data_IF_452444449347
#
_entry.id   IF_452444449347
#
_cell.length_a   1.000
_cell.length_b   1.000
_cell.length_c   1.000
_cell.angle_alpha   90.00
_cell.angle_beta   90.00
_cell.angle_gamma   90.00
#
_symmetry.space_group_name_H-M   'P 1'
#
loop_
_entity.id
_entity.type
_entity.pdbx_description
1 polymer ?
#
# COMPACT_ATOMS: atom_id res chain seq x y z
N UNK A 1 -8.40 16.54 -17.19
CA UNK A 1 -7.98 16.23 -18.44
C UNK A 1 -8.99 15.85 -18.83
N UNK A 2 -9.20 16.47 -20.16
CA UNK A 2 -10.86 15.75 -20.72
C UNK A 2 -10.30 14.19 -21.61
N UNK A 3 -10.73 13.09 -21.05
CA UNK A 3 -10.70 11.71 -20.82
C UNK A 3 -10.97 11.50 -22.11
N UNK A 4 -12.33 11.86 -22.59
CA UNK A 4 -12.73 11.79 -23.65
C UNK A 4 -12.29 11.91 -25.30
N UNK A 5 -11.39 12.81 -25.11
CA UNK A 5 -10.45 13.33 -26.31
C UNK A 5 -9.31 12.76 -26.06
N UNK A 6 -8.56 13.09 -24.84
CA UNK A 6 -7.41 12.34 -24.59
C UNK A 6 -6.63 11.46 -25.13
N UNK A 7 -5.62 11.54 -25.99
CA UNK A 7 -4.84 10.44 -26.46
C UNK A 7 -4.61 9.33 -25.44
N UNK A 8 -4.32 7.70 -25.77
CA UNK A 8 -4.98 6.79 -24.52
C UNK A 8 -3.08 6.81 -23.84
N UNK A 9 -2.41 7.10 -24.84
CA UNK A 9 -0.71 6.84 -24.11
C UNK A 9 -0.62 8.36 -22.93
N UNK A 10 -1.09 9.29 -23.57
CA UNK A 10 -1.09 10.62 -22.61
C UNK A 10 -1.92 10.34 -21.05
N UNK A 11 -3.01 9.00 -21.43
CA UNK A 11 -3.49 8.83 -19.79
C UNK A 11 -2.46 8.02 -19.25
N UNK A 12 -1.66 7.41 -20.14
CA UNK A 12 -1.25 6.29 -19.11
C UNK A 12 0.26 6.73 -18.62
N UNK A 13 1.18 7.70 -19.07
CA UNK A 13 1.86 8.78 -18.93
C UNK A 13 1.87 9.59 -17.49
N UNK A 14 0.43 9.86 -17.73
CA UNK A 14 -0.11 11.28 -17.02
C UNK A 14 -0.85 10.17 -15.64
N UNK A 15 -1.54 9.25 -15.67
CA UNK A 15 -1.53 8.10 -14.52
C UNK A 15 -0.88 7.20 -13.90
N UNK A 16 -0.96 6.36 -15.02
CA UNK A 16 -0.59 5.41 -14.66
C UNK A 16 1.05 5.29 -14.19
N UNK A 17 1.97 5.81 -14.94
CA UNK A 17 3.24 5.79 -14.55
C UNK A 17 3.70 6.72 -13.04
N UNK A 18 3.14 7.59 -12.69
CA UNK A 18 3.25 8.05 -11.28
C UNK A 18 2.69 7.44 -10.34
N UNK A 19 1.63 6.63 -11.06
CA UNK A 19 1.04 5.72 -9.59
C UNK A 19 1.96 4.59 -9.68
N UNK A 20 2.70 3.82 -10.27
CA UNK A 20 3.60 2.59 -10.56
C UNK A 20 4.66 3.40 -9.79
N UNK A 21 5.61 4.55 -10.27
CA UNK A 21 6.37 5.48 -9.32
C UNK A 21 6.33 4.90 -8.11
N UNK A 22 5.30 5.84 -7.36
CA UNK A 22 4.86 5.97 -5.74
C UNK A 22 4.69 4.68 -5.34
N UNK A 23 4.30 3.34 -6.14
CA UNK A 23 4.00 2.20 -5.22
C UNK A 23 5.27 1.74 -5.02
N UNK A 24 5.91 1.79 -6.29
CA UNK A 24 7.09 1.53 -6.32
C UNK A 24 8.42 2.00 -5.50
N UNK A 25 8.67 3.17 -5.22
CA UNK A 25 9.10 3.80 -3.91
C UNK A 25 8.62 3.16 -2.73
N UNK A 26 7.43 2.79 -2.69
CA UNK A 26 6.81 1.89 -1.19
C UNK A 26 7.52 0.48 -1.25
N UNK A 27 7.49 -0.02 -2.23
CA UNK A 27 8.02 -1.39 -2.39
C UNK A 27 9.49 -1.38 -1.92
N UNK A 28 10.10 -0.46 -2.10
CA UNK A 28 11.68 -0.23 -1.90
C UNK A 28 11.41 0.40 0.21
N UNK A 29 11.18 0.83 0.49
CA UNK A 29 11.01 0.83 1.91
C UNK A 29 10.59 -0.16 2.86
N UNK A 30 9.50 -0.65 2.00
CA UNK A 30 9.49 -2.20 2.72
C UNK A 30 10.80 -2.96 3.05
N UNK A 31 11.43 -3.10 1.81
CA UNK A 31 12.97 -3.68 1.50
C UNK A 31 13.90 -3.56 2.61
N UNK A 32 13.60 -2.16 2.52
CA UNK A 32 14.88 -1.41 2.93
C UNK A 32 14.81 -1.43 4.81
N UNK A 33 13.88 -1.37 5.60
CA UNK A 33 13.25 -1.43 6.82
C UNK A 33 13.46 -2.79 7.17
N UNK A 34 13.02 -4.12 6.08
CA UNK A 34 13.24 -4.98 6.47
C UNK A 34 15.12 -5.76 6.52
N UNK A 35 15.69 -4.85 6.21
CA UNK A 35 16.98 -5.40 5.60
C UNK A 35 17.85 -4.42 7.08
N UNK A 36 17.29 -3.16 7.27
CA UNK A 36 17.57 -2.48 8.36
C UNK A 36 17.18 -3.39 9.96
N UNK A 37 16.10 -4.05 10.04
CA UNK A 37 15.41 -4.46 11.12
C UNK A 37 16.81 -5.76 11.22
N UNK A 38 16.64 -6.55 10.17
CA UNK A 38 17.47 -7.93 10.37
C UNK A 38 18.82 -7.86 10.87
N UNK A 39 19.86 -6.39 9.79
CA UNK A 39 21.15 -6.45 10.13
C UNK A 39 21.11 -6.28 11.37
N UNK A 40 20.51 -5.04 12.15
CA UNK A 40 20.80 -4.10 13.03
C UNK A 40 20.53 -4.84 14.31
N UNK A 41 19.26 -5.17 14.52
CA UNK A 41 18.76 -6.08 15.53
C UNK A 41 18.82 -7.86 15.63
N UNK A 42 18.80 -7.99 14.20
CA UNK A 42 19.24 -9.90 14.33
C UNK A 42 17.63 -10.63 13.99
N UNK A 43 17.71 -11.72 13.54
CA UNK A 43 16.72 -12.16 13.24
C UNK A 43 15.80 -12.54 13.88
N UNK A 44 15.96 -12.62 15.35
CA UNK A 44 14.72 -12.91 16.41
C UNK A 44 13.82 -11.45 16.05
N UNK A 45 13.93 -10.42 15.81
CA UNK A 45 13.52 -9.22 16.02
C UNK A 45 12.79 -9.03 14.59
N UNK A 46 13.17 -9.81 13.45
CA UNK A 46 12.73 -9.14 12.18
C UNK A 46 11.67 -10.38 11.99
N UNK A 47 11.96 -11.52 12.63
CA UNK A 47 10.62 -12.94 13.12
C UNK A 47 9.27 -12.43 13.91
N UNK A 48 9.62 -10.98 15.19
CA UNK A 48 8.77 -10.34 15.67
C UNK A 48 7.84 -9.60 14.69
N UNK A 49 8.50 -8.75 13.82
CA UNK A 49 7.87 -8.13 12.86
C UNK A 49 7.37 -8.85 12.28
N UNK A 50 7.62 -10.00 11.25
CA UNK A 50 6.51 -10.35 11.01
C UNK A 50 5.29 -10.80 11.24
N UNK A 51 5.42 -11.48 12.52
CA UNK A 51 3.89 -11.63 13.63
C UNK A 51 3.49 -10.67 13.47
N UNK A 52 3.47 -9.04 12.95
CA UNK A 52 2.81 -7.73 12.89
C UNK A 52 2.17 -7.65 11.97
N UNK A 53 2.50 -8.48 10.25
CA UNK A 53 2.18 -8.12 9.18
C UNK A 53 0.88 -8.50 8.40
N UNK A 54 -0.15 -9.28 9.49
CA UNK A 54 -1.27 -9.40 9.25
C UNK A 54 -2.51 -8.26 9.68
N UNK A 55 -2.24 -7.18 10.54
CA UNK A 55 -2.35 -6.32 11.00
C UNK A 55 -2.01 -5.10 9.85
N UNK A 56 -0.90 -5.27 9.63
CA UNK A 56 -0.47 -4.29 8.45
C UNK A 56 -1.29 -3.97 7.38
N UNK A 57 -1.39 -5.18 6.77
CA UNK A 57 -1.99 -5.45 5.31
C UNK A 57 -3.39 -5.05 5.69
N UNK A 58 -4.09 -5.58 7.29
CA UNK A 58 -5.61 -5.17 6.99
C UNK A 58 -5.79 -4.19 7.17
N UNK A 59 -4.54 -2.70 8.15
CA UNK A 59 -4.59 -1.59 7.67
C UNK A 59 -5.09 -1.02 6.38
N UNK A 60 -3.69 -1.70 5.55
CA UNK A 60 -3.78 -1.55 4.23
C UNK A 60 -5.24 -1.35 3.41
N UNK A 61 -5.68 -2.56 3.54
CA UNK A 61 -7.08 -3.53 3.36
C UNK A 61 -8.38 -2.28 3.25
N UNK A 62 -8.23 -2.09 4.87
CA UNK A 62 -9.63 -1.48 5.04
C UNK A 62 -9.10 0.31 4.09
N UNK A 63 -7.79 0.93 4.03
CA UNK A 63 -7.59 1.81 3.68
C UNK A 63 -7.80 2.34 2.06
N UNK A 64 -7.63 0.94 1.37
CA UNK A 64 -8.06 0.68 0.04
C UNK A 64 -9.50 0.68 -0.33
N UNK A 65 -9.88 -0.29 0.44
CA UNK A 65 -11.92 -0.04 0.77
C UNK A 65 -12.57 1.13 0.97
N UNK A 66 -11.74 2.17 1.82
CA UNK A 66 -11.98 3.49 1.84
C UNK A 66 -11.94 4.36 0.34
N UNK A 67 -10.41 4.43 0.27
CA UNK A 67 -9.86 5.25 -1.14
C UNK A 67 -10.34 5.28 -1.99
N UNK A 68 -10.56 3.42 -2.51
CA UNK A 68 -10.75 3.22 -4.19
C UNK A 68 -12.58 3.68 -3.98
N UNK A 69 -13.38 2.69 -2.74
CA UNK A 69 -14.82 3.26 -3.04
C UNK A 69 -15.26 4.50 -3.55
N UNK A 70 -14.53 5.57 -2.59
CA UNK A 70 -15.22 6.95 -2.37
C UNK A 70 -14.31 7.65 -3.71
N UNK A 71 -13.17 6.95 -4.24
CA UNK A 71 -12.33 7.58 -5.55
C UNK A 71 -13.42 7.07 -7.09
N UNK A 72 -14.33 6.04 -7.32
CA UNK A 72 -15.32 5.72 -8.01
C UNK A 72 -16.15 6.52 -8.12
N UNK A 73 -16.46 6.54 -7.28
CA UNK A 73 -18.16 7.47 -7.06
C UNK A 73 -17.38 9.02 -7.36
N UNK A 74 -16.66 9.61 -6.64
CA UNK A 74 -16.05 10.53 -7.12
C UNK A 74 -15.62 11.23 -8.90
N UNK A 75 -15.34 10.22 -8.86
CA UNK A 75 -14.59 9.94 -10.75
C UNK A 75 -16.07 10.27 -11.57
N UNK A 76 -16.73 9.29 -10.97
CA UNK A 76 -18.36 8.95 -11.85
C UNK A 76 -18.90 10.45 -11.66
N UNK A 77 -19.46 10.91 -10.54
CA UNK A 77 -19.71 11.92 -10.72
C UNK A 77 -18.98 13.33 -10.90
N UNK A 78 -18.16 13.52 -11.14
CA UNK A 78 -17.19 14.47 -12.14
C UNK A 78 -17.60 14.11 -13.16
N UNK A 79 -17.70 12.54 -13.87
CA UNK A 79 -18.14 12.36 -15.31
C UNK A 79 -19.11 12.42 -15.68
N UNK A 80 -19.95 12.86 -14.72
CA UNK A 80 -21.68 13.39 -14.73
C UNK A 80 -21.92 15.03 -15.43
N UNK A 81 -20.49 16.04 -14.81
CA UNK A 81 -20.87 16.84 -15.05
C UNK A 81 -21.56 17.56 -13.40
N UNK A 82 -21.00 16.98 -12.05
CA UNK A 82 -21.45 17.25 -10.99
C UNK A 82 -20.59 17.44 -9.83
N UNK A 83 -19.84 18.37 -9.66
CA UNK A 83 -18.38 18.37 -8.83
C UNK A 83 -18.96 18.71 -7.84
N UNK A 84 -20.45 19.31 -7.44
CA UNK A 84 -20.47 19.45 -5.96
C UNK A 84 -21.08 18.45 -5.20
N UNK A 85 -21.21 17.30 -5.80
CA UNK A 85 -21.58 15.96 -5.50
C UNK A 85 -20.28 14.86 -5.16
N UNK A 86 -19.52 15.46 -6.02
CA UNK A 86 -18.23 14.84 -5.79
C UNK A 86 -17.25 15.20 -4.54
N UNK A 87 -17.63 16.43 -4.28
CA UNK A 87 -16.63 17.22 -2.96
C UNK A 87 -17.65 17.01 -2.14
N UNK A 88 -19.41 16.71 -2.30
CA UNK A 88 -19.83 16.40 -1.06
C UNK A 88 -19.53 14.76 -0.11
N UNK A 89 -19.19 14.03 -1.39
CA UNK A 89 -18.34 12.47 -1.01
C UNK A 89 -17.28 12.71 -0.67
N UNK A 90 -16.62 13.84 -1.13
CA UNK A 90 -15.39 13.66 -0.24
C UNK A 90 -14.86 14.11 1.14
N UNK A 91 -16.10 14.99 1.21
CA UNK A 91 -16.37 15.77 3.00
C UNK A 91 -16.94 14.47 3.80
N UNK A 92 -17.69 13.49 3.28
CA UNK A 92 -18.49 12.83 4.21
C UNK A 92 -17.51 11.84 4.32
N UNK A 93 -17.24 11.36 3.53
CA UNK A 93 -15.76 10.28 3.53
C UNK A 93 -14.49 10.65 4.19
N UNK A 94 -13.96 11.61 4.15
CA UNK A 94 -12.99 11.88 4.93
C UNK A 94 -13.53 12.32 6.41
N UNK A 95 -14.96 12.44 6.57
CA UNK A 95 -15.04 12.62 8.32
C UNK A 95 -15.32 11.42 8.87
N UNK A 96 -15.52 10.56 7.87
CA UNK A 96 -16.07 9.08 8.27
C UNK A 96 -14.57 8.17 8.44
N UNK A 97 -13.68 8.89 7.59
CA UNK A 97 -12.37 8.50 8.12
C UNK A 97 -11.62 8.62 8.71
N UNK A 98 -11.80 9.66 8.92
CA UNK A 98 -11.55 10.54 10.53
C UNK A 98 -12.42 9.67 11.55
N UNK A 99 -13.25 9.56 11.49
CA UNK A 99 -13.88 8.91 12.73
C UNK A 99 -13.37 7.53 13.31
N UNK A 100 -13.20 6.55 12.17
CA UNK A 100 -12.84 5.09 12.19
C UNK A 100 -11.66 5.23 12.16
N UNK A 101 -11.09 6.04 11.89
CA UNK A 101 -8.91 5.60 12.11
C UNK A 101 -8.60 5.83 13.44
N UNK A 102 -9.53 7.19 14.05
CA UNK A 102 -8.97 7.11 15.48
C UNK A 102 -9.96 5.96 16.45
N UNK A 103 -10.97 5.82 16.26
CA UNK A 103 -11.83 4.34 16.38
C UNK A 103 -10.75 3.19 16.56
N UNK A 104 -10.49 3.08 15.42
CA UNK A 104 -9.32 2.03 14.66
C UNK A 104 -8.13 2.19 15.81
N UNK A 105 -7.29 3.27 16.25
CA UNK A 105 -6.31 3.57 16.44
C UNK A 105 -6.79 3.34 18.06
N UNK A 106 -7.50 3.50 19.10
CA UNK A 106 -7.82 3.48 20.27
C UNK A 106 -8.38 2.07 20.39
N UNK A 107 -9.09 1.90 19.70
CA UNK A 107 -9.34 0.08 19.66
C UNK A 107 -7.92 -0.85 20.03
N UNK A 108 -7.35 -0.85 18.93
CA UNK A 108 -6.09 -1.62 18.70
C UNK A 108 -4.83 -0.99 19.94
N UNK A 109 -5.16 0.09 20.20
CA UNK A 109 -4.00 0.25 22.02
C UNK A 109 -4.52 -0.12 22.80
N UNK A 110 -6.04 -0.18 23.17
CA UNK A 110 -6.79 -0.54 24.22
C UNK A 110 -6.36 -2.43 23.69
N UNK A 111 -6.82 -3.08 23.16
CA UNK A 111 -6.71 -4.55 22.65
C UNK A 111 -4.57 -4.60 22.78
N UNK A 112 -3.88 -3.79 22.42
CA UNK A 112 -2.72 -4.27 22.00
C UNK A 112 -2.10 -5.81 21.95
N UNK A 113 -2.09 -6.03 23.61
CA UNK A 113 -1.72 -7.72 24.00
C UNK A 113 -2.39 -8.49 23.29
N UNK A 114 -3.61 -8.46 23.58
CA UNK A 114 -4.67 -9.48 23.19
C UNK A 114 -4.46 -9.82 21.30
N UNK A 115 -4.39 -8.46 20.44
CA UNK A 115 -4.11 -8.62 19.11
C UNK A 115 -2.92 -9.03 19.04
N UNK A 116 -1.68 -8.65 19.70
CA UNK A 116 -0.36 -9.37 19.47
C UNK A 116 -0.47 -10.86 19.44
N UNK A 117 -0.89 -11.78 20.63
CA UNK A 117 -1.45 -13.07 20.88
C UNK A 117 -2.01 -13.66 19.97
N UNK A 118 -3.06 -12.94 19.59
CA UNK A 118 -3.95 -13.75 18.08
C UNK A 118 -3.24 -13.63 17.23
N UNK A 119 -2.63 -12.72 16.39
CA UNK A 119 -1.49 -12.80 15.62
C UNK A 119 -0.36 -13.67 15.51
N UNK A 120 -0.24 -14.35 16.94
CA UNK A 120 1.04 -15.61 16.91
C UNK A 120 1.96 -15.50 17.71
N UNK A 121 2.17 -14.12 18.38
CA UNK A 121 3.13 -14.09 19.31
C UNK A 121 2.90 -14.85 20.54
N UNK A 122 4.64 -15.11 20.78
CA UNK A 122 5.04 -16.25 21.68
C UNK A 122 5.28 -15.32 23.16
N UNK A 123 5.66 -16.24 24.18
CA UNK A 123 6.56 -15.47 25.45
C UNK A 123 7.83 -14.58 25.23
N UNK A 124 8.39 -15.00 24.02
CA UNK A 124 10.05 -14.44 23.38
C UNK A 124 9.60 -13.35 22.70
N UNK A 125 8.61 -13.20 21.68
CA UNK A 125 7.95 -12.90 20.67
C UNK A 125 7.13 -11.47 20.98
N UNK A 126 6.50 -11.69 22.31
CA UNK A 126 5.42 -10.64 22.79
C UNK A 126 6.10 -9.53 22.61
N UNK A 127 6.67 -8.79 23.37
CA UNK A 127 7.75 -8.34 23.76
C UNK A 127 7.68 -6.80 22.26
N UNK A 128 8.43 -7.17 21.64
CA UNK A 128 9.04 -6.78 20.17
C UNK A 128 7.72 -6.62 19.54
N UNK A 129 7.13 -7.66 19.42
CA UNK A 129 5.41 -7.51 18.81
C UNK A 129 4.85 -6.24 19.30
N UNK A 130 4.38 -6.33 20.34
CA UNK A 130 4.10 -5.32 21.00
C UNK A 130 4.31 -3.79 20.95
N UNK A 131 5.76 -4.02 20.76
CA UNK A 131 6.49 -2.14 21.00
C UNK A 131 6.15 -1.95 19.41
N UNK A 132 6.63 -2.90 18.06
CA UNK A 132 6.11 -2.62 16.87
C UNK A 132 4.96 -2.33 16.70
N UNK A 133 4.05 -2.77 17.06
CA UNK A 133 2.39 -2.67 17.20
C UNK A 133 2.11 -1.32 17.16
N UNK A 134 2.57 -1.38 18.88
CA UNK A 134 1.97 0.24 19.59
C UNK A 134 2.05 1.42 18.71
N UNK A 135 3.33 1.43 17.87
CA UNK A 135 3.90 2.75 17.04
C UNK A 135 3.19 2.37 15.87
N UNK A 136 3.04 1.57 15.15
CA UNK A 136 2.43 1.10 14.22
C UNK A 136 0.52 1.54 14.23
N UNK A 137 0.23 1.61 15.12
CA UNK A 137 -1.19 1.18 15.67
C UNK A 137 -1.48 2.71 15.89
N UNK A 138 -0.66 3.74 16.74
CA UNK A 138 -0.77 5.19 16.55
C UNK A 138 -0.44 5.95 15.98
N UNK A 139 0.13 5.59 14.51
CA UNK A 139 0.51 6.37 13.50
C UNK A 139 -1.01 5.71 12.41
N UNK A 140 -1.45 4.76 12.78
CA UNK A 140 -2.63 4.27 11.86
C UNK A 140 -3.60 5.45 11.14
N UNK A 141 -3.92 6.38 11.54
CA UNK A 141 -4.45 7.43 10.89
C UNK A 141 -4.00 8.08 10.13
N UNK A 142 -2.71 8.28 9.91
CA UNK A 142 -1.59 8.86 9.15
C UNK A 142 -1.65 7.59 7.38
N UNK A 143 -1.36 6.57 8.40
CA UNK A 143 -1.29 5.65 7.19
C UNK A 143 -3.05 5.43 6.46
N UNK A 144 -3.88 5.45 6.85
CA UNK A 144 -4.81 5.03 6.48
C UNK A 144 -5.64 6.74 5.17
N UNK A 145 -5.25 7.68 6.04
CA UNK A 145 -5.46 9.29 5.06
C UNK A 145 -4.20 9.28 4.50
N UNK A 146 -2.79 8.94 4.57
CA UNK A 146 -2.08 8.71 2.90
C UNK A 146 -2.63 8.00 1.99
N UNK A 147 -2.87 6.98 2.26
CA UNK A 147 -3.52 6.38 0.92
C UNK A 147 -4.84 7.14 0.31
N UNK A 148 -6.36 7.52 1.48
CA UNK A 148 -7.12 8.19 1.09
C UNK A 148 -6.97 9.57 0.32
N UNK A 149 -5.88 10.14 0.52
CA UNK A 149 -5.89 11.58 0.49
C UNK A 149 -5.30 10.95 -1.42
N UNK A 150 -4.22 10.77 -1.07
CA UNK A 150 -3.57 10.42 -2.09
C UNK A 150 -4.50 9.88 -2.96
N UNK A 151 -5.34 9.21 -2.81
CA UNK A 151 -6.08 8.41 -3.95
C UNK A 151 -7.31 9.38 -4.62
N UNK A 152 -7.61 10.28 -3.36
CA UNK A 152 -8.67 11.78 -3.78
C UNK A 152 -7.50 12.80 -4.85
N UNK A 153 -6.68 12.60 -4.51
CA UNK A 153 -5.74 14.09 -5.55
C UNK A 153 -5.51 13.73 -6.79
N UNK A 154 -5.33 11.85 -6.88
CA UNK A 154 -5.20 11.61 -8.25
C UNK A 154 -6.46 11.79 -8.89
N UNK A 155 -7.49 11.60 -8.17
CA UNK A 155 -9.03 11.32 -8.80
C UNK A 155 -9.45 12.99 -9.37
N UNK A 156 -8.51 14.12 -8.16
CA UNK A 156 -8.65 15.58 -8.91
C UNK A 156 -7.70 15.92 -9.83
N UNK A 157 -7.14 15.09 -10.31
CA UNK A 157 -6.59 15.33 -11.69
C UNK A 157 -5.44 16.04 -11.29
N UNK A 158 -4.33 15.56 -10.28
CA UNK A 158 -3.27 15.64 -9.99
C UNK A 158 -2.60 14.44 -9.17
N UNK A 159 -2.29 13.55 -10.03
CA UNK A 159 -1.70 12.30 -9.94
C UNK A 159 -0.02 12.34 -9.83
N UNK A 160 0.65 13.29 -10.24
CA UNK A 160 2.29 13.68 -10.04
C UNK A 160 2.46 14.20 -8.38
N UNK A 161 0.95 14.68 -7.66
CA UNK A 161 1.08 14.93 -5.87
C UNK A 161 0.99 13.55 -4.99
N UNK A 162 -0.25 12.77 -5.98
CA UNK A 162 0.13 11.42 -4.70
C UNK A 162 1.12 10.65 -5.53
N UNK A 163 1.86 10.94 -6.45
CA UNK A 163 3.02 10.08 -6.71
C UNK A 163 4.34 10.68 -5.58
N UNK A 164 4.34 12.10 -5.46
CA UNK A 164 5.51 12.35 -4.82
C UNK A 164 5.06 12.33 -3.34
N UNK A 165 4.01 12.15 -2.90
CA UNK A 165 4.06 11.91 -1.36
C UNK A 165 3.78 10.58 -0.96
N UNK A 166 3.77 9.93 -2.03
CA UNK A 166 4.06 7.99 -1.83
C UNK A 166 5.77 8.09 -1.62
N UNK A 167 5.83 8.86 -2.89
CA UNK A 167 8.10 8.89 -2.94
C UNK A 167 8.36 9.47 -1.89
N UNK A 168 7.79 10.58 -1.58
CA UNK A 168 8.76 11.36 -0.53
C UNK A 168 8.32 10.79 1.03
N UNK A 169 7.14 10.36 1.60
CA UNK A 169 7.17 9.57 2.64
C UNK A 169 8.01 8.01 2.74
N UNK A 170 7.92 7.29 1.48
CA UNK A 170 9.20 6.19 1.58
C UNK A 170 10.49 6.77 2.11
N UNK A 171 10.82 8.17 0.95
CA UNK A 171 12.41 8.25 1.17
C UNK A 171 12.41 8.68 2.74
N UNK A 172 11.52 9.67 3.15
CA UNK A 172 10.94 10.16 4.51
C UNK A 172 11.97 9.02 5.20
N UNK A 173 11.25 7.77 5.37
CA UNK A 173 11.41 6.76 5.97
C UNK A 173 12.43 6.08 6.13
N UNK A 174 13.08 5.91 4.87
CA UNK A 174 14.55 5.20 4.71
C UNK A 174 15.41 6.18 5.72
N UNK A 175 15.76 7.35 4.89
CA UNK A 175 16.18 8.16 6.08
C UNK A 175 16.06 8.35 7.58
N UNK A 176 15.11 8.22 7.93
CA UNK A 176 14.87 7.92 9.44
C UNK A 176 14.70 6.71 9.99
N UNK A 177 14.69 5.89 9.44
CA UNK A 177 14.97 4.45 10.13
C UNK A 177 16.56 4.64 10.43
N UNK A 178 17.36 4.75 9.17
CA UNK A 178 19.20 5.05 9.37
C UNK A 178 19.32 6.11 11.11
N UNK A 179 18.35 7.14 10.15
CA UNK A 179 19.26 7.74 11.47
C UNK A 179 18.69 7.70 12.79
N UNK A 180 17.83 6.90 13.19
CA UNK A 180 16.54 6.40 14.33
C UNK A 180 17.58 4.98 14.65
N UNK A 181 18.33 4.08 13.95
CA UNK A 181 18.58 3.06 14.21
C UNK A 181 19.78 2.55 15.01
N UNK A 182 20.75 3.76 14.07
CA UNK A 182 22.04 3.37 13.55
C UNK A 182 22.66 5.30 14.89
N UNK A 183 22.91 6.22 14.06
CA UNK A 183 23.28 7.12 15.55
C UNK A 183 22.20 7.42 16.64
N UNK A 184 20.92 6.88 16.40
CA UNK A 184 20.32 7.38 18.04
C UNK A 184 19.81 6.09 18.57
N UNK A 185 20.44 5.23 18.32
CA UNK A 185 20.21 3.46 18.67
C UNK A 185 18.96 3.41 19.39
N UNK A 186 17.72 3.84 19.05
CA UNK A 186 16.58 3.63 19.30
C UNK A 186 15.80 2.40 19.24
N UNK A 187 16.42 1.35 18.42
CA UNK A 187 16.18 -0.43 18.10
C UNK A 187 15.09 -0.03 17.45
N UNK A 188 14.12 -0.93 17.96
CA UNK A 188 13.04 -1.73 16.93
C UNK A 188 11.97 -0.64 17.34
N UNK A 189 11.92 0.51 18.23
CA UNK A 189 10.92 1.42 18.77
C UNK A 189 11.50 3.01 17.69
N UNK A 190 12.48 2.83 17.27
CA UNK A 190 13.33 3.40 16.50
C UNK A 190 12.70 3.26 14.50
N UNK A 191 12.64 2.22 14.39
CA UNK A 191 12.29 1.56 13.51
C UNK A 191 11.03 1.56 12.82
N UNK A 192 9.92 0.99 14.29
CA UNK A 192 8.55 1.14 13.62
C UNK A 192 8.06 2.93 14.14
N UNK A 193 9.03 3.90 14.57
CA UNK A 193 8.76 5.35 14.51
C UNK A 193 8.59 5.82 13.18
N UNK A 194 9.56 5.30 12.47
CA UNK A 194 10.52 5.83 11.12
C UNK A 194 9.24 5.42 10.24
N UNK A 195 8.82 4.23 10.27
CA UNK A 195 7.69 3.88 9.39
C UNK A 195 6.52 4.46 9.40
N UNK A 196 6.02 5.29 10.92
CA UNK A 196 4.42 5.71 11.14
C UNK A 196 4.83 7.28 10.57
N UNK A 197 6.43 7.55 10.37
CA UNK A 197 6.16 9.21 10.41
C UNK A 197 6.73 9.15 8.70
N UNK A 198 7.14 8.33 7.73
CA UNK A 198 6.60 7.93 6.37
C UNK A 198 5.13 8.71 5.83
N UNK A 199 4.02 7.84 6.12
CA UNK A 199 2.92 7.90 5.85
C UNK A 199 2.70 9.49 6.36
N UNK A 200 3.02 10.41 7.42
CA UNK A 200 2.62 12.15 7.84
C UNK A 200 3.37 12.19 6.97
N UNK A 201 4.89 12.55 6.63
CA UNK A 201 4.89 13.45 5.30
C UNK A 201 4.17 13.42 4.29
N UNK A 202 3.31 12.07 3.61
CA UNK A 202 2.74 11.64 2.84
C UNK A 202 1.41 12.05 2.61
N UNK A 203 0.78 12.68 3.77
CA UNK A 203 0.00 13.70 4.36
C UNK A 203 -0.02 14.90 3.96
N UNK A 204 1.28 15.35 4.74
CA UNK A 204 1.55 16.85 4.60
C UNK A 204 1.98 17.26 2.69
N UNK A 205 1.99 16.11 2.39
CA UNK A 205 2.69 16.91 1.20
C UNK A 205 1.28 17.01 0.25
N UNK A 206 -0.07 15.98 0.09
CA UNK A 206 -1.10 15.93 -0.39
C UNK A 206 -2.48 17.19 0.31
N UNK A 207 -2.07 17.23 1.92
CA UNK A 207 -3.25 18.05 2.10
C UNK A 207 -3.21 19.82 1.97
N UNK A 208 -2.34 20.55 1.57
CA UNK A 208 -2.29 21.47 0.89
C UNK A 208 -2.90 21.84 -0.45
N UNK A 209 -3.00 20.45 -1.12
CA UNK A 209 -4.41 20.45 -2.56
C UNK A 209 -5.41 20.99 -1.67
N UNK A 210 -5.98 20.29 -0.97
CA UNK A 210 -6.93 20.55 -0.34
C UNK A 210 -7.67 21.70 0.25
N UNK A 211 -6.90 21.91 1.32
CA UNK A 211 -6.77 23.55 1.79
C UNK A 211 -6.86 24.36 1.63
N UNK A 212 -5.89 24.48 -0.21
CA UNK A 212 -6.05 25.73 -0.85
C UNK A 212 -6.53 25.69 -1.90
N UNK A 213 -7.67 24.56 -2.48
CA UNK A 213 -8.87 24.17 -2.98
C UNK A 213 -7.76 24.31 -4.04
N UNK A 214 -6.82 23.58 -5.06
CA UNK A 214 -5.93 23.63 -6.05
C UNK A 214 -6.79 22.82 -7.40
N UNK A 215 -8.17 22.26 -6.74
CA UNK A 215 -8.96 21.40 -7.55
C UNK A 215 -10.24 21.38 -7.04
N UNK A 216 -10.92 20.51 -7.56
CA UNK A 216 -12.86 20.54 -7.45
C UNK A 216 -13.09 20.40 -6.26
N UNK A 217 -12.26 19.30 -5.67
CA UNK A 217 -12.12 18.68 -4.25
C UNK A 217 -11.29 19.73 -3.07
N UNK A 218 -12.39 19.70 -2.07
CA UNK A 218 -11.76 20.85 -1.09
C UNK A 218 -12.66 20.70 0.48
N UNK A 219 -12.07 20.84 1.21
CA UNK A 219 -12.73 20.50 2.81
C UNK A 219 -13.96 22.12 2.77
N UNK A 220 -14.62 21.67 2.71
CA UNK A 220 -16.28 22.35 3.36
C UNK A 220 -17.17 21.99 3.95
N UNK A 221 -18.06 22.43 4.99
CA UNK A 221 -18.87 21.84 5.45
C UNK A 221 -19.75 20.70 4.71
N UNK A 222 -19.71 20.01 5.51
CA UNK A 222 -20.99 18.92 4.38
C UNK A 222 -22.04 18.31 5.93
N UNK A 223 -23.30 18.02 5.63
CA UNK A 223 -23.88 17.19 6.28
C UNK A 223 -23.33 15.02 6.29
N UNK A 224 -23.01 14.73 7.42
CA UNK A 224 -23.01 13.36 6.98
C UNK A 224 -23.73 12.70 6.86
N UNK A 225 -23.93 11.99 6.07
CA UNK A 225 -24.72 10.50 5.13
C UNK A 225 -24.33 9.28 5.96
N UNK A 226 -24.71 8.62 6.03
CA UNK A 226 -24.71 6.89 6.40
C UNK A 226 -24.19 6.02 4.84
N UNK A 227 -25.96 6.70 4.20
CA UNK A 227 -25.66 6.15 2.90
C UNK A 227 -24.70 6.53 2.03
N UNK A 228 -23.88 7.46 1.75
CA UNK A 228 -23.23 7.69 1.01
C UNK A 228 -21.66 7.11 1.48
N UNK A 229 -21.70 6.79 3.10
CA UNK A 229 -20.41 5.95 3.26
C UNK A 229 -20.78 4.57 3.13
N UNK A 230 -22.06 3.95 3.49
CA UNK A 230 -22.37 2.73 3.01
C UNK A 230 -21.86 2.13 1.75
N UNK A 231 -22.29 3.08 0.68
CA UNK A 231 -21.91 2.85 -0.70
C UNK A 231 -20.77 2.86 -1.14
N UNK A 232 -20.13 3.77 -0.64
CA UNK A 232 -18.16 4.50 -0.74
C UNK A 232 -18.00 3.00 -0.52
N UNK A 233 -18.16 2.59 0.63
CA UNK A 233 -17.60 1.08 1.16
C UNK A 233 -18.16 -0.21 0.55
N UNK A 234 -19.23 -0.19 0.04
CA UNK A 234 -19.79 -1.45 -0.95
C UNK A 234 -18.80 -1.28 -1.87
N UNK A 235 -19.06 -0.40 -3.16
CA UNK A 235 -17.75 -0.37 -4.13
C UNK A 235 -16.40 -0.46 -3.88
N UNK A 236 -15.73 -0.05 -2.46
CA UNK A 236 -14.37 -0.61 -2.46
C UNK A 236 -14.07 -2.00 -2.21
N UNK A 237 -15.56 -2.53 -1.92
CA UNK A 237 -14.97 -4.22 -1.43
C UNK A 237 -13.64 -4.96 -2.82
N UNK A 238 -14.02 -4.82 -3.90
CA UNK A 238 -13.23 -5.36 -4.25
C UNK A 238 -11.71 -4.66 -4.71
N UNK A 239 -11.18 -4.12 -4.24
CA UNK A 239 -10.00 -3.65 -3.58
C UNK A 239 -9.43 -4.01 -2.05
N UNK A 240 -10.37 -3.97 -1.28
CA UNK A 240 -10.42 -4.87 0.05
C UNK A 240 -9.81 -6.82 -0.03
N UNK A 241 -10.46 -6.35 -0.67
CA UNK A 241 -10.31 -8.52 -1.20
C UNK A 241 -9.07 -8.55 -1.46
N UNK A 242 -8.64 -8.16 -2.68
CA UNK A 242 -7.70 -7.94 -3.29
C UNK A 242 -6.25 -8.03 -2.28
N UNK A 243 -6.43 -6.90 -1.46
CA UNK A 243 -5.11 -6.43 -0.52
C UNK A 243 -5.27 -7.66 0.62
N UNK A 244 -6.75 -7.92 0.68
CA UNK A 244 -6.99 -9.06 2.45
C UNK A 244 -6.31 -10.41 1.77
N UNK A 245 -6.66 -10.89 0.53
CA UNK A 245 -6.74 -12.29 0.10
C UNK A 245 -5.08 -11.93 -0.14
N UNK A 246 -4.18 -10.72 -0.68
CA UNK A 246 -2.58 -11.24 -0.26
C UNK A 246 -2.26 -11.04 0.89
N UNK A 247 -2.44 -10.60 1.92
CA UNK A 247 -2.27 -11.04 3.62
C UNK A 247 -2.54 -12.41 3.80
N UNK A 248 -3.75 -13.24 3.56
CA UNK A 248 -4.41 -14.36 3.98
C UNK A 248 -3.55 -15.39 2.69
N UNK A 249 -3.41 -15.01 2.05
CA UNK A 249 -2.55 -15.99 1.37
C UNK A 249 -0.92 -16.57 2.06
N UNK A 250 -0.44 -15.25 2.09
CA UNK A 250 0.60 -15.21 2.95
C UNK A 250 0.84 -16.61 3.82
N UNK A 251 -0.40 -16.19 5.25
CA UNK A 251 -0.68 -16.36 6.15
C UNK A 251 -0.82 -17.99 6.23
N UNK A 252 -1.06 -18.26 4.76
CA UNK A 252 -1.34 -19.80 4.68
C UNK A 252 0.03 -20.17 3.98
N UNK A 253 0.56 -19.72 3.57
CA UNK A 253 1.77 -20.40 3.01
C UNK A 253 2.12 -20.38 4.07
N UNK A 254 2.99 -19.39 5.24
CA UNK A 254 3.45 -19.78 6.26
C UNK A 254 3.05 -21.04 7.13
N UNK A 255 1.81 -21.44 7.78
CA UNK A 255 1.23 -22.55 8.18
C UNK A 255 1.97 -23.74 7.43
N UNK A 256 1.24 -23.92 5.86
CA UNK A 256 1.99 -24.62 5.06
C UNK A 256 3.41 -24.96 5.03
N UNK A 257 4.36 -24.04 5.03
CA UNK A 257 5.80 -24.25 5.37
C UNK A 257 6.26 -24.87 6.60
N UNK A 258 5.44 -24.38 7.89
CA UNK A 258 6.09 -25.12 9.39
C UNK A 258 5.42 -26.40 9.21
N UNK A 259 3.92 -26.49 8.62
CA UNK A 259 3.66 -28.19 8.80
C UNK A 259 4.01 -29.28 8.11
N UNK A 260 4.78 -28.69 6.68
CA UNK A 260 5.43 -29.67 5.65
C UNK A 260 6.70 -30.16 6.38
N UNK A 261 7.29 -29.44 7.62
CA UNK A 261 8.81 -29.50 8.49
C UNK A 261 10.37 -29.16 7.04
N UNK A 262 9.58 -27.98 6.63
CA UNK A 262 10.58 -26.88 6.04
C UNK A 262 11.22 -26.20 7.17
N UNK A 263 10.13 -25.31 8.28
CA UNK A 263 10.55 -24.93 9.49
C UNK A 263 10.83 -23.37 8.72
N UNK A 264 11.98 -22.70 9.87
CA UNK A 264 12.31 -21.56 9.56
C UNK A 264 12.87 -21.46 8.33
N UNK A 265 13.41 -22.29 7.87
CA UNK A 265 14.94 -22.22 6.46
C UNK A 265 13.14 -21.57 5.38
N UNK A 266 12.74 -22.20 5.25
CA UNK A 266 11.52 -22.02 4.23
C UNK A 266 10.88 -20.81 4.30
N UNK A 267 10.71 -20.15 5.63
CA UNK A 267 9.85 -19.48 5.69
C UNK A 267 11.16 -17.93 5.57
N UNK A 268 12.62 -17.93 5.77
CA UNK A 268 12.96 -17.31 5.23
C UNK A 268 13.20 -17.33 3.42
N UNK A 269 13.20 -18.46 3.11
CA UNK A 269 12.87 -18.22 1.36
C UNK A 269 11.56 -17.63 0.96
N UNK A 270 10.70 -17.82 1.58
CA UNK A 270 9.31 -17.17 1.02
C UNK A 270 9.33 -15.78 1.43
N UNK A 271 10.18 -15.67 2.56
CA UNK A 271 9.96 -14.06 2.67
C UNK A 271 10.78 -12.95 1.67
N UNK A 272 12.29 -13.50 1.10
CA UNK A 272 13.10 -12.99 0.05
C UNK A 272 12.33 -12.77 -1.42
N UNK A 273 11.55 -13.97 -1.62
CA UNK A 273 10.53 -14.28 -2.68
C UNK A 273 9.20 -13.77 -2.27
N UNK A 274 8.80 -13.30 -1.35
CA UNK A 274 7.94 -12.41 -0.89
C UNK A 274 8.16 -10.65 -1.61
N UNK A 275 9.67 -10.24 -1.16
CA UNK A 275 10.36 -8.85 -1.24
C UNK A 275 10.36 -8.99 -3.03
N UNK A 276 10.46 -9.76 -3.77
CA UNK A 276 10.83 -9.84 -4.72
C UNK A 276 9.22 -9.61 -5.72
N UNK A 277 8.50 -10.45 -5.10
CA UNK A 277 6.95 -10.03 -5.91
C UNK A 277 6.61 -9.19 -5.55
N UNK A 278 6.61 -8.56 -4.35
CA UNK A 278 6.35 -7.12 -3.89
C UNK A 278 6.14 -6.31 -4.49
N UNK A 279 7.38 -5.91 -5.78
CA UNK A 279 7.36 -5.49 -6.43
C UNK A 279 6.77 -4.97 -7.91
N UNK A 280 6.46 -6.62 -8.11
CA UNK A 280 5.58 -6.81 -9.33
C UNK A 280 4.40 -6.73 -8.56
N UNK A 281 3.98 -7.30 -7.64
CA UNK A 281 2.05 -6.97 -7.02
C UNK A 281 2.02 -5.47 -7.06
N UNK A 282 2.97 -4.40 -6.72
CA UNK A 282 2.43 -2.84 -6.56
C UNK A 282 2.77 -2.42 -8.00
N UNK A 283 3.72 -2.75 -9.29
CA UNK A 283 3.63 -2.18 -10.37
C UNK A 283 1.95 -2.54 -10.65
N UNK A 284 1.33 -3.68 -10.60
CA UNK A 284 0.18 -4.38 -11.33
C UNK A 284 -1.34 -3.37 -10.67
N UNK A 285 -1.37 -3.08 -9.38
CA UNK A 285 -1.87 -2.32 -8.28
C UNK A 285 -1.71 -0.51 -8.72
N UNK A 286 -0.27 -0.31 -9.18
CA UNK A 286 0.09 1.20 -9.75
C UNK A 286 -1.19 1.16 -10.98
N UNK A 287 -0.71 0.07 -11.77
CA UNK A 287 -1.42 0.18 -13.63
C UNK A 287 -3.06 0.24 -13.04
N UNK A 288 -3.93 -0.43 -12.19
CA UNK A 288 -4.84 -0.33 -12.00
C UNK A 288 -5.52 0.92 -11.26
N UNK A 289 -4.79 1.01 -10.14
CA UNK A 289 -4.90 2.60 -9.60
C UNK A 289 -4.83 3.49 -10.11
N UNK A 290 -3.56 3.51 -11.54
CA UNK A 290 -3.68 4.72 -12.10
C UNK A 290 -4.79 4.99 -13.35
N UNK A 291 -5.18 3.49 -13.62
CA UNK A 291 -6.35 3.72 -14.36
C UNK A 291 -7.59 4.41 -14.07
N UNK A 292 -8.10 3.82 -13.20
CA UNK A 292 -8.93 3.77 -12.23
C UNK A 292 -10.42 5.33 -12.39
N UNK A 293 -9.05 6.30 -12.06
CA UNK A 293 -10.07 7.90 -12.46
C UNK A 293 -10.82 7.75 -13.79
N UNK A 294 -9.64 7.76 -15.06
CA UNK A 294 -10.53 7.96 -16.33
C UNK A 294 -11.40 7.15 -16.50
N UNK A 295 -11.35 5.62 -15.89
CA UNK A 295 -12.73 4.61 -16.24
C UNK A 295 -13.76 5.22 -15.47
N UNK A 296 -13.81 5.45 -14.74
CA UNK A 296 -14.82 5.59 -13.55
C UNK A 296 -15.24 7.69 -14.56
N UNK A 297 -14.63 7.96 -14.33
CA UNK A 297 -15.26 9.38 -15.39
C UNK A 297 -15.61 9.37 -16.38
N UNK A 298 -15.08 8.57 -17.30
CA UNK A 298 -16.15 7.91 -18.52
C UNK A 298 -17.15 7.16 -18.49
N UNK A 299 -16.80 6.22 -17.35
CA UNK A 299 -18.69 5.74 -17.09
C UNK A 299 -19.70 6.56 -17.01
N UNK A 300 -19.47 7.59 -15.56
CA UNK A 300 -19.95 8.14 -15.90
C UNK A 300 -20.64 9.45 -16.37
N UNK A 301 -19.94 9.79 -17.61
CA UNK A 301 -20.08 10.11 -18.93
C UNK A 301 -20.74 9.35 -19.73
N UNK A 302 -20.90 8.22 -19.53
CA UNK A 302 -21.85 6.98 -20.86
C UNK A 302 -20.94 6.93 -21.76
N UNK A 303 -19.67 6.82 -22.05
CA UNK A 303 -18.64 6.84 -23.40
C UNK A 303 -18.35 5.12 -23.31
N UNK A 304 -18.82 4.35 -23.06
CA UNK A 304 -18.36 2.91 -23.05
C UNK A 304 -17.11 2.38 -24.13
N UNK A 305 -17.61 2.60 -25.24
CA UNK A 305 -16.45 2.84 -26.21
C UNK A 305 -15.07 3.10 -25.74
N UNK A 306 -14.84 4.09 -25.00
CA UNK A 306 -13.82 4.51 -25.16
C UNK A 306 -13.16 3.87 -23.80
N UNK A 307 -14.09 3.93 -23.15
CA UNK A 307 -13.59 2.60 -21.57
C UNK A 307 -13.21 1.54 -22.07
N UNK A 308 -13.78 0.73 -22.94
CA UNK A 308 -13.26 -0.77 -23.47
C UNK A 308 -11.89 -0.19 -24.14
N UNK A 309 -11.68 0.83 -24.76
CA UNK A 309 -10.42 1.09 -25.90
C UNK A 309 -8.88 1.14 -24.62
N UNK A 310 -9.66 1.82 -23.40
CA UNK A 310 -8.66 2.13 -22.28
C UNK A 310 -8.32 0.68 -21.67
N UNK A 311 -8.99 -0.05 -21.33
CA UNK A 311 -9.25 -1.32 -20.80
C UNK A 311 -8.20 -2.18 -21.46
N UNK A 312 -8.84 -2.28 -23.12
CA UNK A 312 -7.66 -3.37 -23.98
C UNK A 312 -6.25 -2.62 -23.84
N UNK A 313 -5.74 -1.79 -23.65
CA UNK A 313 -4.81 -1.28 -23.66
C UNK A 313 -3.84 -1.14 -22.48
N UNK A 314 -4.89 -1.20 -21.06
CA UNK A 314 -4.15 -1.52 -19.97
C UNK A 314 -4.00 -2.86 -19.88
N UNK A 315 -4.62 -4.26 -20.19
CA UNK A 315 -4.24 -5.22 -20.34
C UNK A 315 -3.05 -5.47 -21.34
N UNK A 316 -3.23 -5.10 -22.79
CA UNK A 316 -1.72 -4.89 -23.41
C UNK A 316 -0.50 -4.57 -22.81
N UNK A 317 -0.82 -3.73 -22.37
CA UNK A 317 0.61 -2.77 -20.99
C UNK A 317 1.06 -3.87 -19.88
N UNK A 318 -0.03 -4.50 -19.75
CA UNK A 318 0.03 -5.46 -18.37
C UNK A 318 0.96 -6.93 -18.81
N UNK A 319 0.32 -7.43 -19.81
CA UNK A 319 0.69 -8.25 -20.51
C UNK A 319 2.31 -8.01 -20.96
N UNK A 320 2.57 -7.31 -21.37
CA UNK A 320 3.76 -7.11 -22.19
C UNK A 320 4.59 -6.86 -20.57
N UNK A 321 4.26 -5.81 -19.96
CA UNK A 321 5.42 -5.85 -18.40
C UNK A 321 5.20 -7.08 -17.58
N UNK A 322 4.27 -7.88 -17.89
CA UNK A 322 4.67 -9.40 -17.32
C UNK A 322 5.65 -10.42 -18.00
N UNK A 323 5.70 -10.40 -19.09
CA UNK A 323 7.07 -10.85 -19.93
C UNK A 323 7.82 -10.20 -19.62
N UNK A 324 8.16 -9.50 -19.90
CA UNK A 324 9.46 -8.30 -19.50
C UNK A 324 10.17 -8.66 -18.19
N UNK A 325 8.79 -8.62 -17.07
CA UNK A 325 9.20 -8.79 -15.60
C UNK A 325 9.53 -9.91 -15.50
N UNK A 326 8.71 -11.16 -15.90
CA UNK A 326 9.17 -13.01 -16.06
C UNK A 326 10.91 -12.73 -16.43
N UNK A 327 11.42 -12.64 -17.46
CA UNK A 327 12.26 -12.34 -18.04
C UNK A 327 13.58 -11.70 -17.31
N UNK A 328 13.41 -10.62 -16.16
CA UNK A 328 13.91 -9.58 -15.67
C UNK A 328 14.12 -10.69 -14.05
N UNK A 329 13.36 -11.73 -13.85
CA UNK A 329 13.36 -12.33 -12.97
C UNK A 329 14.46 -13.11 -13.11
N UNK A 330 13.80 -14.19 -14.19
CA UNK A 330 14.61 -15.11 -14.47
C UNK A 330 16.03 -15.26 -15.05
N UNK A 331 16.23 -13.99 -15.26
CA UNK A 331 18.26 -14.23 -15.57
C UNK A 331 18.55 -12.85 -14.43
N UNK A 332 18.05 -12.32 -14.11
CA UNK A 332 18.22 -11.47 -12.54
C UNK A 332 18.08 -11.79 -11.36
N UNK A 333 17.14 -12.39 -10.95
CA UNK A 333 16.59 -12.80 -9.74
C UNK A 333 17.95 -13.77 -8.91
N UNK A 334 18.91 -14.33 -9.19
CA UNK A 334 20.18 -14.64 -8.17
C UNK A 334 21.09 -13.39 -8.07
N UNK A 335 20.93 -12.60 -8.97
CA UNK A 335 21.28 -11.03 -8.16
C UNK A 335 20.51 -10.41 -7.14
N UNK A 336 19.16 -10.71 -6.83
CA UNK A 336 18.32 -10.24 -6.43
C UNK A 336 18.40 -10.98 -5.41
N UNK A 337 18.35 -11.76 -4.86
CA UNK A 337 19.04 -12.94 -3.68
C UNK A 337 19.85 -12.33 -2.98
N UNK A 338 21.09 -12.88 -3.87
CA UNK A 338 22.10 -12.51 -3.16
C UNK A 338 22.10 -10.99 -2.37
N UNK A 339 21.35 -10.13 -2.50
CA UNK A 339 21.18 -9.10 -1.78
C UNK A 339 20.94 -9.21 -0.27
N UNK A 340 20.28 -10.24 -0.09
CA UNK A 340 19.35 -10.54 0.71
C UNK A 340 20.57 -11.89 1.70
N UNK A 341 21.05 -12.68 1.59
CA UNK A 341 21.53 -13.64 1.66
C UNK A 341 22.80 -13.90 1.38
N UNK A 342 23.97 -13.17 2.12
CA UNK A 342 25.22 -12.79 2.39
C UNK A 342 26.01 -14.24 2.92
N UNK A 343 25.51 -14.76 3.75
CA UNK A 343 26.19 -15.76 4.54
C UNK A 343 26.27 -17.57 4.73
N UNK A 344 24.91 -17.86 4.22
CA UNK A 344 24.35 -19.09 4.06
C UNK A 344 24.00 -19.50 2.74
N UNK A 345 25.58 -20.39 2.49
CA UNK A 345 25.23 -20.90 0.72
C UNK A 345 24.25 -21.72 0.57
N UNK A 346 23.70 -22.23 1.40
CA UNK A 346 22.35 -23.69 1.37
C UNK A 346 21.28 -22.62 1.06
N UNK A 347 20.78 -21.47 2.12
CA UNK A 347 19.86 -21.01 2.02
C UNK A 347 19.91 -20.29 0.45
N UNK A 348 20.58 -19.51 0.08
CA UNK A 348 20.69 -19.04 -1.44
C UNK A 348 20.64 -19.95 -2.71
N UNK A 349 21.06 -21.03 -2.58
CA UNK A 349 20.97 -22.13 -3.26
C UNK A 349 19.45 -22.58 -3.88
N UNK A 350 19.09 -22.98 -2.49
CA UNK A 350 17.58 -23.52 -2.22
C UNK A 350 16.60 -22.02 -2.68
N UNK A 351 17.07 -20.67 -2.33
CA UNK A 351 16.25 -19.91 -2.91
C UNK A 351 16.27 -19.79 -3.83
N UNK A 352 17.33 -19.54 -4.66
CA UNK A 352 17.69 -19.18 -6.13
C UNK A 352 16.64 -20.38 -7.00
N UNK A 353 17.00 -21.79 -6.52
CA UNK A 353 15.79 -22.87 -6.91
C UNK A 353 14.28 -22.85 -6.73
N UNK A 354 13.89 -22.11 -5.59
CA UNK A 354 12.64 -21.73 -5.38
C UNK A 354 11.90 -20.62 -6.39
N UNK A 355 13.06 -19.75 -7.09
CA UNK A 355 12.21 -18.57 -6.97
C UNK A 355 12.91 -18.75 -9.19
N UNK A 356 13.00 -20.00 -8.99
CA UNK A 356 12.74 -20.05 -10.79
C UNK A 356 11.48 -21.26 -11.15
N UNK A 357 11.29 -21.67 -9.95
CA UNK A 357 9.32 -22.50 -9.86
C UNK A 357 8.82 -21.47 -9.61
N UNK A 358 8.95 -20.39 -8.50
CA UNK A 358 7.92 -19.35 -7.74
C UNK A 358 7.70 -18.15 -9.04
#
# INVERSE_FOLDING_TARGET
>A
MDFNKAKTSKIFFKYIIPQIIGLFFNSIYFIVDGIFIGNRLGSEVLAAVGVAVPLVSFTYAISMLIAIGAGVRISIFKGQGKPEKAREIFNIINLFTLGFSLAYMLFGLLFLEQISKILGANSETIKDVMTYLKFYIMFSPFYIFSFVLSTFVRNDDNPNIAMWSLTVGAVANIVLDYILMYPLNMGLAGAALATGLGPVFSVLIVFPHFTRKKGILFFEKTKFDFKVVKRALFEGIPGFISEFSLGFVTFLYNIAIIKHGIGNHGLAIYLVLGYAILIVINFYIGSGQGIQPAISYLDGYGNHKRIKQLFISAIKFNVISAFIMYISLYFMGDYFYVLFIKDSSSLLLDTIYAGKIY
#
